data_IF_510539816880
#
_entry.id   IF_510539816880
#
_cell.length_a   1.000
_cell.length_b   1.000
_cell.length_c   1.000
_cell.angle_alpha   90.00
_cell.angle_beta   90.00
_cell.angle_gamma   90.00
#
_symmetry.space_group_name_H-M   'P 1'
#
loop_
_entity.id
_entity.type
_entity.pdbx_description
1 polymer ?
#
# COMPACT_ATOMS: atom_id res chain seq x y z
N UNK A 1 -9.77 -31.44 13.47
CA UNK A 1 -9.90 -30.72 13.02
C UNK A 1 -9.97 -31.00 11.78
N UNK A 2 -10.25 -30.76 11.59
CA UNK A 2 -10.62 -30.19 10.78
C UNK A 2 -9.89 -30.19 9.77
N UNK A 3 -9.87 -30.64 9.63
CA UNK A 3 -9.47 -31.36 8.59
C UNK A 3 -9.12 -30.29 7.66
N UNK A 4 -9.41 -30.39 6.93
CA UNK A 4 -9.21 -29.96 5.62
C UNK A 4 -10.32 -28.86 5.42
N UNK A 5 -9.96 -27.62 5.80
CA UNK A 5 -10.20 -26.72 6.06
C UNK A 5 -10.41 -26.46 4.30
N UNK A 6 -11.50 -26.17 4.03
CA UNK A 6 -11.97 -25.32 2.74
C UNK A 6 -10.75 -24.03 2.78
N UNK A 7 -9.87 -24.19 1.99
CA UNK A 7 -8.79 -23.38 1.85
C UNK A 7 -9.25 -21.45 1.07
N UNK A 8 -9.98 -21.54 0.36
CA UNK A 8 -11.05 -20.98 -0.03
C UNK A 8 -11.85 -19.96 1.16
N UNK A 9 -12.19 -20.46 2.20
CA UNK A 9 -12.67 -19.49 3.64
C UNK A 9 -11.33 -19.10 3.95
N UNK A 10 -10.89 -19.66 4.11
CA UNK A 10 -9.32 -19.59 4.85
C UNK A 10 -8.84 -18.46 4.33
N UNK A 11 -8.28 -17.56 2.93
CA UNK A 11 -7.87 -17.43 2.42
C UNK A 11 -8.82 -16.20 1.75
N UNK A 12 -10.12 -15.92 2.21
CA UNK A 12 -11.05 -14.75 1.75
C UNK A 12 -11.84 -14.47 3.09
N UNK A 13 -11.24 -13.37 3.70
CA UNK A 13 -11.61 -13.46 5.36
C UNK A 13 -12.41 -12.33 4.79
N UNK A 14 -13.80 -12.22 5.30
CA UNK A 14 -14.53 -11.05 4.91
C UNK A 14 -14.49 -9.42 5.37
N UNK A 15 -14.15 -8.67 4.54
CA UNK A 15 -14.31 -7.48 5.23
C UNK A 15 -14.70 -6.78 6.01
N UNK A 16 -16.01 -7.25 6.03
CA UNK A 16 -17.16 -6.55 6.75
C UNK A 16 -17.08 -6.75 8.10
N UNK A 17 -16.01 -7.73 8.69
CA UNK A 17 -15.50 -7.99 10.02
C UNK A 17 -14.50 -7.51 10.42
N UNK A 18 -14.10 -6.29 9.16
CA UNK A 18 -12.86 -5.70 9.88
C UNK A 18 -11.37 -6.10 9.94
N UNK A 19 -11.57 -7.19 9.24
CA UNK A 19 -9.66 -7.92 8.89
C UNK A 19 -9.17 -7.13 8.53
N UNK A 20 -8.02 -6.78 8.98
CA UNK A 20 -6.66 -6.14 7.86
C UNK A 20 -5.61 -6.64 7.91
N UNK A 21 -4.95 -6.38 6.56
CA UNK A 21 -3.42 -6.53 6.20
C UNK A 21 -3.29 -5.21 6.09
N UNK A 22 -1.83 -5.68 6.42
CA UNK A 22 -1.25 -4.05 6.48
C UNK A 22 0.03 -4.21 5.75
N UNK A 23 0.52 -3.37 4.83
CA UNK A 23 1.82 -3.26 3.84
C UNK A 23 2.98 -2.10 4.08
N UNK A 24 4.11 -2.30 4.60
CA UNK A 24 4.54 -0.89 4.85
C UNK A 24 5.34 -1.02 3.81
N UNK A 25 5.70 0.21 2.95
CA UNK A 25 6.67 0.03 2.06
C UNK A 25 7.43 1.27 2.07
N UNK A 26 8.74 1.40 2.31
CA UNK A 26 9.75 2.21 2.92
C UNK A 26 10.73 2.21 0.99
N UNK A 27 10.33 1.26 0.36
CA UNK A 27 11.03 1.88 -0.83
C UNK A 27 10.24 2.70 -1.98
N UNK A 28 11.00 3.59 -3.03
CA UNK A 28 10.85 4.50 -3.76
C UNK A 28 11.40 4.42 -5.32
N UNK A 29 11.20 5.60 -5.69
CA UNK A 29 11.95 5.28 -7.17
C UNK A 29 13.13 4.68 -7.10
N UNK A 30 14.02 4.53 -6.33
CA UNK A 30 15.19 4.29 -5.93
C UNK A 30 15.30 2.62 -6.30
N UNK A 31 14.28 2.12 -6.29
CA UNK A 31 13.86 0.60 -6.31
C UNK A 31 11.86 0.28 -6.64
N UNK A 32 12.14 0.66 -8.06
CA UNK A 32 11.32 0.69 -8.81
C UNK A 32 10.08 -0.65 -8.26
N UNK A 33 10.68 -2.05 -8.77
CA UNK A 33 10.13 -2.97 -8.78
C UNK A 33 9.81 -3.45 -7.31
N UNK A 34 10.59 -3.01 -6.64
CA UNK A 34 9.74 -3.39 -5.15
C UNK A 34 8.58 -2.78 -4.80
N UNK A 35 8.47 -1.00 -4.84
CA UNK A 35 7.01 -0.48 -5.09
C UNK A 35 6.06 -1.13 -5.93
N UNK A 36 6.89 -1.72 -6.94
CA UNK A 36 5.42 -2.42 -8.08
C UNK A 36 5.22 -3.62 -7.31
N UNK A 37 6.25 -4.32 -6.32
CA UNK A 37 5.61 -5.65 -5.72
C UNK A 37 4.48 -5.15 -4.30
N UNK A 38 5.11 -4.01 -4.16
CA UNK A 38 3.95 -3.22 -2.81
C UNK A 38 2.26 -2.80 -3.38
N UNK A 39 2.56 -2.89 -4.48
CA UNK A 39 1.49 -2.36 -4.66
C UNK A 39 0.39 -3.67 -5.05
N UNK A 40 1.14 -4.69 -5.79
CA UNK A 40 0.70 -5.80 -6.13
C UNK A 40 0.04 -6.51 -5.32
N UNK A 41 0.99 -6.63 -4.11
CA UNK A 41 0.54 -7.56 -2.67
C UNK A 41 -0.52 -6.79 -1.97
N UNK A 42 -0.96 -5.76 -2.26
CA UNK A 42 -1.88 -4.80 -1.57
C UNK A 42 -3.35 -5.20 -2.35
N UNK A 43 -2.73 -4.91 -3.35
CA UNK A 43 -4.00 -5.09 -4.90
C UNK A 43 -4.21 -7.06 -4.22
N UNK A 44 -3.71 -7.81 -4.13
CA UNK A 44 -4.00 -9.19 -3.85
C UNK A 44 -4.99 -9.15 -2.69
N UNK A 45 -4.15 -8.72 -1.08
CA UNK A 45 -4.58 -8.37 -0.38
C UNK A 45 -6.07 -8.22 -0.21
N UNK A 46 -6.23 -6.87 -1.27
CA UNK A 46 -7.47 -6.49 -1.12
C UNK A 46 -8.77 -7.74 -2.05
N UNK A 47 -8.14 -7.79 -3.11
CA UNK A 47 -9.27 -8.86 -3.50
C UNK A 47 -9.57 -9.71 -3.06
N UNK A 48 -8.38 -10.70 -1.49
CA UNK A 48 -8.97 -11.64 -0.66
C UNK A 48 -9.58 -10.91 0.57
N UNK A 49 -9.97 -9.94 0.49
CA UNK A 49 -11.40 -9.50 1.08
C UNK A 49 -10.98 -8.77 2.11
N UNK A 50 -9.61 -8.52 2.62
CA UNK A 50 -8.72 -8.06 3.66
C UNK A 50 -9.30 -6.24 3.50
N UNK A 51 -9.45 -5.73 4.82
CA UNK A 51 -8.79 -4.07 4.69
C UNK A 51 -7.54 -3.92 4.47
N UNK A 52 -6.95 -3.20 3.11
CA UNK A 52 -5.80 -3.34 3.41
C UNK A 52 -5.31 -1.88 3.22
N UNK A 53 -4.22 -1.62 4.20
CA UNK A 53 -3.41 -0.39 4.33
C UNK A 53 -1.92 -0.93 3.99
N UNK A 54 -1.98 0.27 2.25
CA UNK A 54 0.04 0.73 3.03
C UNK A 54 0.02 1.96 3.10
N UNK A 55 1.38 1.24 3.82
CA UNK A 55 1.75 2.84 4.60
C UNK A 55 2.69 2.97 3.54
N UNK A 56 2.93 4.12 3.56
CA UNK A 56 4.79 4.64 2.75
C UNK A 56 5.34 5.32 3.70
N UNK A 57 6.68 4.96 4.26
CA UNK A 57 7.43 5.76 4.66
C UNK A 57 8.78 6.10 3.67
N UNK A 58 9.43 6.98 4.47
CA UNK A 58 10.68 7.48 3.94
C UNK A 58 10.73 7.43 2.26
N UNK A 59 10.86 6.92 1.63
CA UNK A 59 11.26 6.86 -0.61
C UNK A 59 9.91 6.97 -0.82
N UNK A 60 9.28 6.10 -0.21
CA UNK A 60 7.90 5.54 -0.67
C UNK A 60 7.08 6.81 -0.68
N UNK A 61 7.22 7.44 0.20
CA UNK A 61 6.58 8.98 -0.11
C UNK A 61 6.74 9.44 -1.27
N UNK A 62 7.56 9.86 -1.59
CA UNK A 62 7.97 10.46 -2.89
C UNK A 62 6.60 10.06 -4.15
N UNK A 63 6.90 8.63 -3.94
CA UNK A 63 5.88 8.07 -5.29
C UNK A 63 4.91 8.52 -5.14
N UNK A 64 4.39 9.40 -3.63
CA UNK A 64 2.63 9.59 -3.64
C UNK A 64 2.60 10.96 -3.92
N UNK A 65 3.80 11.37 -4.09
CA UNK A 65 3.48 12.73 -4.29
C UNK A 65 3.00 12.97 -6.19
N UNK A 66 1.93 14.17 -6.62
CA UNK A 66 1.27 14.71 -7.31
C UNK A 66 2.65 14.66 -8.83
N UNK A 67 2.25 14.00 -10.09
CA UNK A 67 3.45 13.86 -11.12
C UNK A 67 4.68 13.37 -10.44
N UNK A 68 4.62 13.05 -9.59
CA UNK A 68 6.30 12.18 -9.66
C UNK A 68 6.69 11.15 -10.37
N UNK A 69 5.25 9.99 -10.25
CA UNK A 69 5.59 9.10 -11.02
C UNK A 69 5.54 9.21 -12.58
N UNK A 70 5.36 10.41 -13.43
CA UNK A 70 4.88 10.40 -14.83
C UNK A 70 6.44 11.44 -14.78
N UNK A 71 7.18 11.78 -13.74
CA UNK A 71 7.82 12.53 -14.09
C UNK A 71 9.34 11.42 -13.85
N UNK A 72 9.34 10.45 -12.80
CA UNK A 72 10.70 9.85 -12.31
C UNK A 72 10.56 8.29 -12.94
N UNK A 73 9.65 7.72 -13.31
CA UNK A 73 9.20 6.21 -14.40
C UNK A 73 9.72 6.61 -15.51
N UNK A 74 10.56 5.54 -15.96
CA UNK A 74 10.75 5.13 -17.60
C UNK A 74 10.00 3.97 -17.56
N UNK A 75 9.04 3.82 -18.53
CA UNK A 75 8.30 2.98 -18.59
C UNK A 75 8.98 1.98 -19.76
N UNK A 76 8.75 0.72 -19.70
CA UNK A 76 9.40 -0.66 -20.42
C UNK A 76 8.05 -1.34 -20.40
N UNK A 77 8.94 -2.03 -22.08
CA UNK A 77 7.97 -2.85 -22.94
C UNK A 77 7.53 -3.94 -21.76
N UNK A 78 6.39 -4.39 -21.40
CA UNK A 78 6.07 -5.67 -21.07
C UNK A 78 5.89 -5.66 -19.25
N UNK A 79 5.94 -4.64 -18.93
CA UNK A 79 6.34 -4.32 -17.77
C UNK A 79 4.91 -3.37 -17.00
N UNK A 80 4.19 -3.77 -15.89
CA UNK A 80 3.11 -2.55 -15.65
C UNK A 80 3.99 -1.54 -14.73
N UNK A 81 3.24 -0.42 -15.22
CA UNK A 81 4.22 0.50 -14.93
C UNK A 81 3.35 1.04 -13.55
N UNK A 82 4.20 1.94 -12.58
CA UNK A 82 3.75 2.07 -11.12
C UNK A 82 2.47 2.66 -11.13
N UNK A 83 1.86 3.65 -12.24
CA UNK A 83 0.91 4.08 -12.66
C UNK A 83 -0.27 2.91 -12.42
N UNK A 84 -0.18 2.38 -13.32
CA UNK A 84 -0.93 0.87 -13.26
C UNK A 84 -1.48 0.65 -12.00
N UNK A 85 -0.38 -0.29 -11.83
CA UNK A 85 -0.07 -0.99 -9.84
C UNK A 85 -0.76 0.49 -9.30
N UNK A 86 -0.58 1.43 -9.09
CA UNK A 86 -1.70 2.71 -7.69
C UNK A 86 -2.76 2.18 -8.60
N UNK A 87 -3.48 2.56 -9.86
CA UNK A 87 -4.63 2.47 -9.74
C UNK A 87 -5.39 1.84 -9.71
N UNK A 88 -4.92 0.17 -9.85
CA UNK A 88 -5.34 -1.16 -9.50
C UNK A 88 -5.86 -1.01 -7.93
N UNK A 89 -4.86 -0.59 -7.48
CA UNK A 89 -4.97 -0.96 -6.07
C UNK A 89 -5.87 0.25 -5.03
N UNK A 90 -6.11 1.42 -5.87
CA UNK A 90 -6.71 2.69 -5.61
C UNK A 90 -8.69 1.51 -5.77
N UNK A 91 -8.68 1.65 -6.87
CA UNK A 91 -9.96 0.74 -7.61
C UNK A 91 -10.41 -0.78 -6.64
N UNK A 92 -9.27 -1.51 -6.16
CA UNK A 92 -9.71 -2.48 -5.45
C UNK A 92 -9.52 -2.30 -3.91
N UNK A 93 -9.66 -0.95 -3.49
CA UNK A 93 -10.34 -0.31 -1.97
C UNK A 93 -8.93 -0.23 -1.10
N UNK A 94 -7.60 -0.30 -1.90
CA UNK A 94 -6.24 -0.25 -0.98
C UNK A 94 -6.47 1.08 0.08
N UNK A 95 -6.46 1.58 1.11
CA UNK A 95 -5.99 2.36 2.08
C UNK A 95 -4.77 3.10 1.65
N UNK A 96 -4.21 3.97 1.29
CA UNK A 96 -2.98 4.73 1.05
C UNK A 96 -2.41 5.59 1.96
N UNK A 97 -1.29 5.38 2.99
CA UNK A 97 -1.33 6.53 3.96
C UNK A 97 0.34 6.88 3.70
N UNK A 98 0.47 7.93 4.10
CA UNK A 98 1.83 8.47 4.23
C UNK A 98 2.41 9.04 5.48
N UNK A 99 3.09 8.58 5.66
CA UNK A 99 3.88 9.05 7.24
C UNK A 99 4.10 10.51 7.25
N UNK A 100 3.23 11.19 8.49
CA UNK A 100 3.58 12.28 8.48
C UNK A 100 4.73 12.95 8.72
N UNK A 101 5.92 12.11 9.77
CA UNK A 101 7.44 12.76 10.04
C UNK A 101 8.39 12.48 8.25
N UNK A 102 7.81 11.83 7.59
CA UNK A 102 8.92 11.53 6.56
C UNK A 102 8.58 13.18 5.91
N UNK A 103 7.20 13.27 5.89
CA UNK A 103 6.26 14.14 4.94
C UNK A 103 6.74 15.43 5.62
N UNK A 104 6.71 15.73 6.90
CA UNK A 104 7.33 17.18 7.36
C UNK A 104 9.15 16.91 6.74
N UNK A 105 9.82 16.17 7.26
CA UNK A 105 11.21 16.16 6.76
C UNK A 105 11.54 16.05 5.19
N UNK A 106 10.63 15.92 4.21
CA UNK A 106 10.86 16.41 3.00
C UNK A 106 10.06 17.48 2.67
N UNK A 107 9.64 18.59 3.30
CA UNK A 107 8.71 19.56 3.21
C UNK A 107 7.46 18.97 2.01
N UNK A 108 6.73 18.03 2.51
CA UNK A 108 5.65 17.63 2.05
C UNK A 108 4.26 17.72 2.67
N UNK A 109 3.54 18.51 1.85
CA UNK A 109 2.21 18.54 2.23
C UNK A 109 0.85 18.02 1.81
N UNK A 110 -0.23 17.92 2.36
CA UNK A 110 -1.31 16.67 2.04
C UNK A 110 -1.69 17.27 0.90
N UNK A 111 -1.75 18.08 -0.03
CA UNK A 111 -2.18 18.67 -0.80
C UNK A 111 -1.10 18.56 -1.99
N UNK A 112 0.35 17.97 -1.64
CA UNK A 112 0.91 17.67 -2.48
C UNK A 112 1.03 16.22 -2.84
N UNK A 113 0.21 15.54 -1.99
CA UNK A 113 -0.26 13.67 -2.74
C UNK A 113 -1.09 13.97 -3.19
N UNK A 114 -1.01 12.63 -3.76
CA UNK A 114 -2.09 12.14 -5.11
C UNK A 114 -3.83 12.02 -4.32
N UNK A 115 -4.44 12.18 -5.15
CA UNK A 115 -5.93 12.25 -4.79
C UNK A 115 -6.17 10.96 -4.05
N UNK A 116 -6.97 10.77 -2.63
CA UNK A 116 -7.15 9.65 -2.22
C UNK A 116 -5.92 9.18 -0.96
N UNK A 117 -4.83 9.41 -1.47
CA UNK A 117 -3.63 9.33 -0.51
C UNK A 117 -3.97 10.22 0.95
N UNK A 118 -3.55 9.67 2.37
CA UNK A 118 -3.89 10.16 3.67
C UNK A 118 -2.75 10.35 3.88
N UNK A 119 -2.27 11.46 4.34
CA UNK A 119 -1.37 11.48 5.96
C UNK A 119 -1.67 11.21 6.83
N UNK A 120 -0.84 10.19 7.75
CA UNK A 120 -1.01 9.48 8.71
C UNK A 120 0.04 8.97 9.66
N UNK A 121 0.17 9.31 10.99
CA UNK A 121 1.07 9.03 12.14
C UNK A 121 1.71 7.81 12.48
N UNK A 122 2.93 7.72 13.07
CA UNK A 122 3.63 6.69 12.79
C UNK A 122 2.86 5.09 14.32
N UNK A 123 2.29 6.34 15.04
CA UNK A 123 1.36 5.65 15.81
C UNK A 123 -0.20 4.94 15.35
N UNK A 124 -0.66 5.29 14.38
CA UNK A 124 -1.63 5.16 13.59
C UNK A 124 -0.79 3.58 12.99
N UNK A 125 0.40 3.55 12.69
CA UNK A 125 0.64 1.96 11.92
C UNK A 125 0.72 1.10 13.02
N UNK A 126 1.54 1.29 13.95
CA UNK A 126 1.56 0.63 14.91
C UNK A 126 0.12 -0.08 15.29
N UNK A 127 -0.75 0.77 15.87
CA UNK A 127 -1.91 0.39 16.17
C UNK A 127 -2.70 -0.52 15.29
N UNK A 128 -2.55 -0.42 13.66
CA UNK A 128 -3.14 -1.01 12.69
C UNK A 128 -2.80 -2.59 12.72
N UNK A 129 -0.87 -2.22 12.88
CA UNK A 129 -0.48 -3.59 12.27
C UNK A 129 -0.46 -4.47 13.49
N UNK A 130 -0.79 -3.72 15.11
CA UNK A 130 -0.92 -5.11 16.37
C UNK A 130 -2.26 -5.89 16.04
N UNK A 131 -3.44 -4.85 14.98
CA UNK A 131 -4.93 -5.40 15.37
C UNK A 131 -5.04 -5.91 13.63
N UNK A 132 -3.63 -5.65 13.15
CA UNK A 132 -3.91 -6.77 11.30
C UNK A 132 -3.84 -8.45 11.40
N UNK A 133 -4.34 -9.03 10.88
CA UNK A 133 -4.46 -10.47 10.45
C UNK A 133 -2.95 -11.02 9.68
N UNK A 134 -2.11 -9.89 9.08
CA UNK A 134 -1.06 -10.45 8.44
C UNK A 134 -0.37 -9.05 7.76
N UNK A 135 1.00 -8.89 7.78
CA UNK A 135 1.29 -7.57 7.37
C UNK A 135 2.59 -8.25 6.75
N UNK A 136 3.17 -7.05 5.74
CA UNK A 136 4.19 -7.12 4.78
C UNK A 136 4.96 -6.06 4.57
N UNK A 137 6.47 -6.44 4.34
CA UNK A 137 7.57 -4.35 4.56
C UNK A 137 8.22 -5.34 2.68
N UNK A 138 7.67 -3.64 2.13
CA UNK A 138 8.74 -3.87 1.18
C UNK A 138 9.78 -2.39 1.26
#
# INVERSE_FOLDING_TARGET
MQDNPDLSILSQPDKSSGKLFVILCASGFENIPRVRSALMFATLAASAEYRTILYCVQEAVDVMVRGAIEEKEKPQPNVPTLRQRLDEAMEMGVEIQCCTQTMANNNITEQDLLPGVKPAGAMGLITLTSQAAGSLCF
#
